data_IF_822497071968
#
_entry.id   IF_822497071968
#
_cell.length_a   1.000
_cell.length_b   1.000
_cell.length_c   1.000
_cell.angle_alpha   90.00
_cell.angle_beta   90.00
_cell.angle_gamma   90.00
#
_symmetry.space_group_name_H-M   'P 1'
#
loop_
_entity.id
_entity.type
_entity.pdbx_description
1 polymer ?
#
# COMPACT_ATOMS: atom_id res chain seq x y z
N UNK A 1 0.74 -23.02 31.53
CA UNK A 1 0.29 -23.16 30.43
C UNK A 1 0.14 -21.85 29.69
N UNK A 2 1.11 -21.20 28.69
CA UNK A 2 1.27 -20.30 28.16
C UNK A 2 -0.01 -20.34 26.88
N UNK A 3 -1.22 -19.62 27.19
CA UNK A 3 -2.16 -20.00 25.63
C UNK A 3 -1.46 -19.64 24.77
N UNK A 4 -1.21 -20.20 23.26
CA UNK A 4 -0.81 -19.53 21.98
C UNK A 4 -1.85 -19.00 21.32
N UNK A 5 -1.90 -17.85 21.47
CA UNK A 5 -3.38 -17.07 20.62
C UNK A 5 -3.01 -17.02 19.37
N UNK A 6 -4.27 -17.77 18.92
CA UNK A 6 -4.07 -17.92 17.33
C UNK A 6 -5.05 -16.85 16.78
N UNK A 7 -4.85 -16.54 15.18
CA UNK A 7 -6.30 -15.33 14.42
C UNK A 7 -6.02 -16.20 13.39
N UNK A 8 -7.21 -15.73 12.33
CA UNK A 8 -7.22 -15.69 11.31
C UNK A 8 -6.70 -15.16 10.17
N UNK A 9 -6.07 -15.42 9.21
CA UNK A 9 -5.41 -14.52 8.04
C UNK A 9 -5.51 -16.21 6.76
N UNK A 10 -6.76 -15.06 6.03
CA UNK A 10 -7.67 -15.44 5.17
C UNK A 10 -8.19 -16.78 5.66
N UNK A 11 -7.83 -18.44 5.21
CA UNK A 11 -8.52 -19.27 5.37
C UNK A 11 -7.60 -19.89 6.31
N UNK A 12 -6.76 -19.63 6.97
CA UNK A 12 -5.99 -20.30 7.92
C UNK A 12 -5.84 -19.52 9.03
N UNK A 13 -5.74 -20.47 9.95
CA UNK A 13 -5.38 -19.80 11.65
C UNK A 13 -3.76 -20.04 11.81
N UNK A 14 -3.36 -19.03 12.48
CA UNK A 14 -1.98 -18.51 12.67
C UNK A 14 -1.96 -17.98 13.88
N UNK A 15 -0.76 -18.36 14.57
CA UNK A 15 -0.22 -17.53 15.69
C UNK A 15 -0.17 -15.82 15.19
N UNK A 16 -0.67 -15.16 16.32
CA UNK A 16 -0.59 -13.71 16.40
C UNK A 16 0.25 -12.99 16.11
N UNK A 17 1.42 -13.45 16.72
CA UNK A 17 2.56 -12.61 16.76
C UNK A 17 3.29 -13.19 15.07
N UNK A 18 2.53 -13.82 14.16
CA UNK A 18 3.25 -14.03 12.82
C UNK A 18 2.21 -13.51 11.53
N UNK A 19 0.88 -13.46 12.39
CA UNK A 19 -0.17 -12.27 11.43
C UNK A 19 0.23 -10.97 10.68
N UNK A 20 1.37 -10.45 11.55
CA UNK A 20 1.47 -8.87 10.74
C UNK A 20 2.60 -9.23 9.82
N UNK A 21 3.73 -10.17 10.25
CA UNK A 21 4.54 -10.71 9.20
C UNK A 21 3.95 -11.50 8.04
N UNK A 22 2.51 -11.93 7.76
CA UNK A 22 1.86 -12.70 6.85
C UNK A 22 1.84 -11.66 6.13
N UNK A 23 1.03 -10.60 6.50
CA UNK A 23 0.15 -9.50 5.84
C UNK A 23 1.45 -8.64 5.30
N UNK A 24 2.53 -8.17 5.50
CA UNK A 24 3.46 -7.52 5.59
C UNK A 24 4.61 -8.19 3.91
N UNK A 25 4.67 -9.56 3.88
CA UNK A 25 4.75 -10.63 2.86
C UNK A 25 3.65 -10.47 1.43
N UNK A 26 2.50 -10.32 2.11
CA UNK A 26 1.63 -10.40 0.98
C UNK A 26 1.71 -8.41 0.04
N UNK A 27 2.05 -7.49 0.62
CA UNK A 27 2.06 -6.34 0.46
C UNK A 27 3.11 -6.70 -0.54
N UNK A 28 4.60 -6.44 0.28
CA UNK A 28 5.35 -7.15 -0.54
C UNK A 28 5.21 -7.67 -1.68
N UNK A 29 4.58 -9.05 -1.95
CA UNK A 29 4.47 -9.50 -3.23
C UNK A 29 3.42 -9.40 -4.56
N UNK A 30 2.82 -7.76 -3.88
CA UNK A 30 2.22 -7.45 -4.80
C UNK A 30 3.21 -5.91 -5.09
N UNK A 31 3.53 -5.23 -4.34
CA UNK A 31 4.11 -4.35 -4.68
C UNK A 31 4.49 -3.54 -6.00
N UNK A 32 5.74 -5.35 -6.52
CA UNK A 32 6.17 -4.97 -7.76
C UNK A 32 5.00 -4.88 -8.99
N UNK A 33 4.14 -5.41 -8.31
CA UNK A 33 2.94 -5.86 -9.74
C UNK A 33 1.87 -4.98 -9.70
N UNK A 34 1.89 -3.87 -8.55
CA UNK A 34 0.92 -2.78 -8.90
C UNK A 34 1.38 -1.73 -9.80
N UNK A 35 2.38 -1.27 -9.61
CA UNK A 35 2.26 -0.39 -10.96
C UNK A 35 2.49 -0.48 -11.91
N UNK A 36 2.76 -1.75 -12.40
CA UNK A 36 2.44 -2.71 -13.61
C UNK A 36 1.24 -3.18 -13.90
N UNK A 37 0.64 -3.38 -13.18
CA UNK A 37 -1.06 -3.52 -12.98
C UNK A 37 -1.61 -1.86 -13.25
N UNK A 38 -1.12 -0.98 -12.79
CA UNK A 38 -1.36 0.13 -12.95
C UNK A 38 -1.61 0.75 -14.36
N UNK A 39 -0.10 0.63 -15.00
CA UNK A 39 0.04 1.33 -15.91
C UNK A 39 -0.46 1.24 -16.83
N UNK A 40 -0.54 -0.54 -17.13
CA UNK A 40 -1.47 -1.64 -17.87
C UNK A 40 -2.84 -1.31 -17.97
N UNK A 41 -3.70 -1.17 -16.93
CA UNK A 41 -5.04 -1.03 -16.48
C UNK A 41 -5.32 0.07 -16.52
N UNK A 42 -4.76 1.30 -16.81
CA UNK A 42 -4.99 2.81 -16.58
C UNK A 42 -4.37 3.28 -18.14
N UNK A 43 -3.81 2.28 -18.81
CA UNK A 43 -2.95 3.27 -20.15
C UNK A 43 -2.41 4.41 -19.81
N UNK A 44 -1.49 4.41 -18.75
CA UNK A 44 -0.79 4.95 -18.09
C UNK A 44 -1.42 6.28 -17.22
N UNK A 45 -2.77 6.44 -17.63
CA UNK A 45 -3.77 7.90 -17.48
C UNK A 45 -3.21 7.90 -15.64
N UNK A 46 -3.23 6.91 -14.54
CA UNK A 46 -3.02 6.75 -13.33
C UNK A 46 -2.15 8.48 -12.81
N UNK A 47 -0.97 8.50 -14.06
CA UNK A 47 -0.20 9.40 -13.41
C UNK A 47 -0.55 10.87 -13.93
N UNK A 48 -1.42 10.94 -14.68
CA UNK A 48 -1.97 12.32 -14.94
C UNK A 48 -3.28 12.73 -13.52
N UNK A 49 -3.57 12.16 -13.17
CA UNK A 49 -4.31 11.65 -12.36
C UNK A 49 -4.19 12.29 -10.35
N UNK A 50 -2.73 11.81 -10.38
CA UNK A 50 -1.94 12.04 -9.79
C UNK A 50 -1.44 13.68 -9.69
N UNK A 51 -1.00 13.79 -10.63
CA UNK A 51 -0.24 15.25 -11.05
C UNK A 51 -1.27 16.21 -11.32
N UNK A 52 -2.85 16.04 -11.54
CA UNK A 52 -3.93 16.55 -11.16
C UNK A 52 -4.29 16.62 -9.81
N UNK A 53 -4.10 15.94 -9.27
CA UNK A 53 -4.37 16.20 -7.69
C UNK A 53 -3.43 17.00 -6.88
N UNK A 54 -1.93 16.46 -6.97
CA UNK A 54 -1.27 17.73 -6.53
C UNK A 54 -1.17 19.04 -7.11
N UNK A 55 -1.62 19.02 -8.00
CA UNK A 55 -1.86 21.34 -8.49
C UNK A 55 -3.39 21.15 -8.02
N UNK A 56 -4.45 20.73 -7.97
CA UNK A 56 -5.28 20.76 -6.62
C UNK A 56 -4.97 20.69 -5.49
N UNK A 57 -4.27 20.26 -4.61
CA UNK A 57 -3.68 20.52 -3.32
C UNK A 57 -3.09 21.85 -3.35
N UNK A 58 -2.35 22.77 -4.68
CA UNK A 58 -2.19 24.03 -4.51
C UNK A 58 -0.97 23.75 -3.64
N UNK A 59 0.01 22.94 -3.70
CA UNK A 59 0.91 22.77 -2.60
C UNK A 59 2.32 23.85 -2.89
N UNK A 60 2.90 24.90 -2.07
CA UNK A 60 3.94 25.59 -2.76
C UNK A 60 5.15 25.35 -2.00
N UNK A 61 6.65 25.76 -2.36
CA UNK A 61 7.85 26.36 -2.05
C UNK A 61 7.70 26.61 -0.45
N UNK A 62 8.53 26.15 0.55
CA UNK A 62 8.22 25.84 1.95
C UNK A 62 7.35 25.41 2.58
N UNK A 63 6.03 25.14 1.91
CA UNK A 63 4.80 23.61 2.69
C UNK A 63 5.45 22.41 3.34
N UNK A 64 4.69 22.10 4.23
CA UNK A 64 5.32 20.49 4.33
C UNK A 64 4.13 19.84 4.15
N UNK A 65 4.34 18.65 3.64
CA UNK A 65 2.86 17.91 2.52
C UNK A 65 3.15 16.27 3.78
N UNK A 66 2.29 15.58 4.06
CA UNK A 66 2.58 14.44 4.84
C UNK A 66 1.69 13.43 3.49
N UNK A 67 1.95 12.58 3.02
CA UNK A 67 1.75 11.65 2.59
C UNK A 67 0.83 10.15 3.69
N UNK A 68 -0.48 10.24 3.78
CA UNK A 68 -0.68 9.31 4.21
C UNK A 68 -0.99 7.57 4.01
N UNK A 69 -0.78 7.57 2.45
CA UNK A 69 -0.93 5.91 1.85
C UNK A 69 -0.25 6.36 0.87
N UNK A 70 1.01 6.67 0.93
CA UNK A 70 2.16 6.68 -0.25
C UNK A 70 2.17 5.18 -0.82
N UNK A 71 1.81 4.28 -0.45
CA UNK A 71 1.95 2.82 -1.09
C UNK A 71 3.58 2.72 -1.61
N UNK A 72 3.35 2.76 -2.98
CA UNK A 72 4.99 2.26 -3.56
C UNK A 72 5.85 4.06 -4.27
N UNK A 73 4.86 4.76 -3.90
CA UNK A 73 5.53 6.17 -4.43
C UNK A 73 5.64 6.80 -5.92
N UNK A 74 4.97 6.02 -6.90
CA UNK A 74 4.76 6.18 -8.33
C UNK A 74 4.49 7.46 -8.19
#
# INVERSE_FOLDING_TARGET
>A
MSQHETTHFGFKQVPVEEKARKVAEVFHSVADKYDLMNDVMSFGIHRLWKRFTVELAGVRPGQRVLDIAGGTGD
#
